data_IF_238060942837
#
_entry.id   IF_238060942837
#
_cell.length_a   1.000
_cell.length_b   1.000
_cell.length_c   1.000
_cell.angle_alpha   90.00
_cell.angle_beta   90.00
_cell.angle_gamma   90.00
#
_symmetry.space_group_name_H-M   'P 1'
#
loop_
_entity.id
_entity.type
_entity.pdbx_description
1 polymer ?
#
# COMPACT_ATOMS: atom_id res chain seq x y z
N UNK A 1 -8.94 -28.55 0.21
CA UNK A 1 -7.73 -28.42 1.62
C UNK A 1 -8.19 -27.69 2.42
N UNK A 2 -8.19 -28.54 3.98
CA UNK A 2 -8.88 -27.75 5.05
C UNK A 2 -7.67 -26.42 5.10
N UNK A 3 -8.66 -25.82 5.57
CA UNK A 3 -8.69 -24.35 5.48
C UNK A 3 -7.30 -24.17 7.44
N UNK A 4 -6.38 -23.44 7.29
CA UNK A 4 -5.77 -22.56 8.43
C UNK A 4 -6.76 -22.39 9.76
N UNK A 5 -6.48 -23.43 10.90
CA UNK A 5 -7.54 -23.39 11.90
C UNK A 5 -6.84 -22.42 13.26
N UNK A 6 -7.34 -22.12 13.86
CA UNK A 6 -7.07 -21.61 15.51
C UNK A 6 -5.66 -22.54 16.38
N UNK A 7 -5.78 -23.91 15.81
CA UNK A 7 -4.24 -24.53 16.18
C UNK A 7 -2.92 -24.23 15.72
N UNK A 8 -2.90 -23.83 14.35
CA UNK A 8 -2.23 -23.49 13.50
C UNK A 8 -1.74 -22.29 13.36
N UNK A 9 -2.55 -21.30 14.07
CA UNK A 9 -2.53 -19.88 14.57
C UNK A 9 -1.74 -20.12 15.75
N UNK A 10 -2.50 -20.82 16.68
CA UNK A 10 -1.71 -20.68 17.88
C UNK A 10 0.02 -20.67 17.99
N UNK A 11 0.24 -22.14 17.34
CA UNK A 11 1.71 -22.99 16.62
C UNK A 11 2.39 -21.54 16.17
N UNK A 12 2.08 -21.25 14.95
CA UNK A 12 2.90 -20.18 14.58
C UNK A 12 3.25 -18.80 15.68
N UNK A 13 2.39 -18.29 16.72
CA UNK A 13 2.22 -17.65 17.74
C UNK A 13 3.66 -17.85 18.43
N UNK A 14 3.36 -19.25 19.07
CA UNK A 14 4.69 -19.72 19.53
C UNK A 14 5.95 -19.59 19.03
N UNK A 15 5.95 -19.67 17.85
CA UNK A 15 7.53 -20.10 16.90
C UNK A 15 7.46 -18.17 17.11
N UNK A 16 6.72 -17.36 16.45
CA UNK A 16 6.97 -16.66 16.90
C UNK A 16 7.57 -15.26 18.20
N UNK A 17 7.41 -16.01 19.05
CA UNK A 17 7.91 -15.09 20.27
C UNK A 17 9.39 -14.73 20.19
N UNK A 18 9.34 -13.77 20.70
CA UNK A 18 10.37 -13.08 20.28
C UNK A 18 11.33 -12.26 19.02
N UNK A 19 10.21 -12.90 18.22
CA UNK A 19 10.87 -12.95 16.75
C UNK A 19 10.11 -11.47 16.22
N UNK A 20 8.46 -11.77 16.37
CA UNK A 20 7.54 -10.55 15.81
C UNK A 20 7.57 -9.50 17.17
N UNK A 21 6.96 -8.65 17.05
CA UNK A 21 6.57 -7.56 17.69
C UNK A 21 5.03 -7.39 17.49
N UNK A 22 4.79 -7.11 18.83
CA UNK A 22 3.21 -7.08 19.68
C UNK A 22 3.21 -5.42 18.65
N UNK A 23 2.60 -5.08 17.68
CA UNK A 23 2.24 -3.51 17.11
C UNK A 23 1.04 -3.15 17.74
N UNK A 24 1.19 -1.51 17.80
CA UNK A 24 0.33 -1.30 18.50
C UNK A 24 -0.65 -1.10 17.85
N UNK A 25 -1.91 -0.20 19.07
CA UNK A 25 -3.43 -0.25 18.14
C UNK A 25 -3.81 1.43 18.57
N UNK A 26 -3.97 2.29 17.48
CA UNK A 26 -3.93 3.48 17.60
C UNK A 26 -5.16 4.35 16.96
N UNK A 27 -5.28 4.84 17.65
CA UNK A 27 -7.13 5.63 17.10
C UNK A 27 -6.57 6.81 16.50
N UNK A 28 -8.00 6.85 15.62
CA UNK A 28 -7.84 7.62 14.52
C UNK A 28 -9.03 8.53 14.53
N UNK A 29 -8.76 9.69 15.47
CA UNK A 29 -9.91 10.45 16.09
C UNK A 29 -11.22 11.56 14.79
N UNK A 30 -10.65 11.88 13.49
CA UNK A 30 -11.32 12.35 12.92
C UNK A 30 -12.15 11.79 11.90
N UNK A 31 -11.64 10.18 11.67
CA UNK A 31 -11.98 9.61 10.96
C UNK A 31 -13.30 8.51 11.94
N UNK A 32 -12.65 8.60 12.86
CA UNK A 32 -14.06 8.01 14.22
C UNK A 32 -15.13 8.89 13.88
N UNK A 33 -14.89 9.69 14.13
CA UNK A 33 -16.22 10.86 13.96
C UNK A 33 -17.15 10.91 12.34
N UNK A 34 -16.58 10.45 11.50
CA UNK A 34 -17.29 10.33 10.32
C UNK A 34 -17.86 9.07 10.18
N UNK A 35 -16.89 8.10 10.92
CA UNK A 35 -17.98 6.81 11.23
C UNK A 35 -18.79 6.32 12.00
N UNK A 36 -18.47 7.72 13.39
CA UNK A 36 -19.90 7.82 14.50
C UNK A 36 -19.21 6.40 15.19
N UNK A 37 -18.22 5.68 15.34
CA UNK A 37 -17.33 4.85 15.87
C UNK A 37 -15.62 5.10 16.32
N UNK A 38 -15.35 4.07 17.21
CA UNK A 38 -13.91 4.23 16.91
C UNK A 38 -13.29 3.44 15.45
N UNK A 39 -12.68 4.12 15.19
CA UNK A 39 -11.85 3.81 13.67
C UNK A 39 -10.31 3.18 14.63
N UNK A 40 -9.34 2.58 14.41
CA UNK A 40 -8.24 1.88 15.00
C UNK A 40 -7.39 1.73 14.08
N UNK A 41 -5.88 1.48 14.11
CA UNK A 41 -5.03 1.42 13.36
C UNK A 41 -4.25 0.15 13.81
N UNK A 42 -4.42 -0.98 12.98
CA UNK A 42 -3.13 -2.22 13.69
C UNK A 42 -1.98 -1.66 12.34
N UNK A 43 -0.86 -1.38 13.45
CA UNK A 43 0.17 -0.81 12.93
C UNK A 43 1.57 -1.47 12.73
N UNK A 44 0.97 -2.51 11.34
CA UNK A 44 1.84 -3.72 10.87
C UNK A 44 3.14 -2.93 10.29
N UNK A 45 2.98 -1.99 9.81
CA UNK A 45 3.90 -0.75 9.47
C UNK A 45 5.06 -1.16 10.21
N UNK A 46 5.00 -0.99 11.76
CA UNK A 46 5.96 -0.71 12.93
C UNK A 46 6.58 -2.25 13.08
N UNK A 47 6.22 -3.36 12.34
CA UNK A 47 6.77 -4.08 12.53
C UNK A 47 8.34 -4.66 11.76
N UNK A 48 9.16 -5.53 12.62
CA UNK A 48 10.49 -5.96 12.13
C UNK A 48 10.27 -6.30 10.43
N UNK A 49 11.22 -5.59 9.58
CA UNK A 49 11.81 -5.48 7.89
C UNK A 49 10.20 -4.13 7.54
N UNK A 50 9.68 -3.19 8.34
CA UNK A 50 8.37 -2.44 7.75
C UNK A 50 7.62 -2.81 7.41
N UNK A 51 6.99 -4.20 7.76
CA UNK A 51 6.21 -4.72 7.57
C UNK A 51 5.61 -5.83 7.44
N UNK A 52 4.17 -6.95 7.64
CA UNK A 52 3.38 -7.74 8.79
C UNK A 52 4.52 -9.30 7.97
N UNK A 53 4.92 -8.64 7.25
CA UNK A 53 5.76 -10.54 6.28
C UNK A 53 6.74 -11.56 6.90
N UNK A 54 7.74 -10.61 8.26
CA UNK A 54 8.64 -11.42 8.78
C UNK A 54 7.35 -12.46 9.61
N UNK A 55 6.49 -12.29 9.62
CA UNK A 55 4.93 -13.63 10.48
C UNK A 55 5.15 -14.63 9.91
N UNK A 56 4.65 -14.61 8.06
CA UNK A 56 4.55 -15.73 7.52
C UNK A 56 5.98 -16.24 7.11
N UNK A 57 6.79 -15.22 6.65
CA UNK A 57 8.08 -16.33 6.15
C UNK A 57 9.22 -16.65 7.44
N UNK A 58 9.29 -16.32 8.40
CA UNK A 58 9.45 -16.89 9.66
C UNK A 58 8.61 -17.98 9.82
N UNK A 59 7.74 -18.34 9.82
CA UNK A 59 6.90 -20.00 10.61
C UNK A 59 6.90 -20.73 9.26
N UNK A 60 6.95 -20.14 7.90
CA UNK A 60 7.34 -20.96 7.02
C UNK A 60 9.21 -22.02 6.93
N UNK A 61 9.92 -20.67 7.33
CA UNK A 61 11.28 -21.88 7.14
C UNK A 61 11.07 -22.08 8.25
N UNK A 62 10.88 -21.56 9.41
CA UNK A 62 10.84 -22.38 10.88
C UNK A 62 10.90 -24.00 10.91
N UNK A 63 9.27 -24.00 10.14
CA UNK A 63 8.27 -25.30 9.78
C UNK A 63 9.19 -26.42 8.68
N UNK A 64 10.33 -25.78 7.87
CA UNK A 64 11.24 -26.73 7.48
C UNK A 64 11.98 -27.86 8.37
N UNK A 65 12.27 -29.08 7.59
CA UNK A 65 13.17 -30.16 8.28
C UNK A 65 14.61 -29.55 8.51
N UNK A 66 15.40 -29.94 8.94
CA UNK A 66 16.97 -29.34 9.31
C UNK A 66 17.42 -29.77 7.55
N UNK A 67 17.06 -30.37 7.18
CA UNK A 67 16.92 -31.03 5.54
C UNK A 67 17.24 -30.12 4.69
N UNK A 68 16.07 -29.55 4.53
CA UNK A 68 15.17 -28.07 4.02
C UNK A 68 16.23 -26.97 4.17
N UNK A 69 16.16 -26.55 5.18
CA UNK A 69 17.04 -25.44 5.84
C UNK A 69 18.60 -25.63 5.24
N UNK A 70 18.99 -26.81 5.28
CA UNK A 70 20.66 -26.82 4.80
C UNK A 70 20.85 -26.79 3.35
N UNK A 71 19.91 -26.78 2.70
CA UNK A 71 19.92 -26.70 1.46
C UNK A 71 19.52 -24.89 1.06
N UNK A 72 19.09 -24.46 1.89
CA UNK A 72 18.78 -22.87 1.59
C UNK A 72 17.16 -22.40 1.23
N UNK A 73 16.79 -21.21 1.19
CA UNK A 73 15.46 -20.99 0.43
C UNK A 73 15.59 -19.96 -0.29
N UNK A 74 14.69 -19.38 -1.37
CA UNK A 74 14.87 -18.97 -1.95
C UNK A 74 13.00 -18.53 -2.17
N UNK A 75 13.56 -16.87 -2.82
CA UNK A 75 12.19 -16.21 -3.03
C UNK A 75 12.22 -15.41 -4.01
N UNK A 76 10.84 -14.83 -4.90
CA UNK A 76 11.24 -13.42 -6.09
C UNK A 76 10.40 -12.56 -5.36
N UNK A 77 10.82 -11.41 -5.04
CA UNK A 77 10.47 -10.26 -4.70
C UNK A 77 10.88 -9.17 -4.60
N UNK A 78 10.59 -7.95 -4.89
CA UNK A 78 11.10 -6.63 -5.20
C UNK A 78 10.52 -5.58 -3.56
N UNK A 79 9.84 -6.39 -2.54
CA UNK A 79 9.46 -5.52 -1.72
C UNK A 79 9.29 -6.64 -0.53
N UNK A 80 8.45 -6.11 0.31
CA UNK A 80 8.39 -6.51 1.85
C UNK A 80 8.84 -7.84 2.24
N UNK A 81 8.31 -9.22 0.90
CA UNK A 81 8.54 -10.50 1.34
C UNK A 81 9.85 -10.97 1.26
N UNK A 82 10.68 -10.02 0.59
CA UNK A 82 12.45 -10.11 0.29
C UNK A 82 12.60 -9.92 1.37
N UNK A 83 12.63 -8.64 2.05
CA UNK A 83 12.95 -8.64 3.29
C UNK A 83 12.40 -9.61 4.59
N UNK A 84 11.35 -10.09 4.75
CA UNK A 84 10.94 -10.75 5.60
C UNK A 84 11.43 -11.94 5.10
N UNK A 85 11.76 -12.90 4.39
CA UNK A 85 12.23 -13.91 3.99
C UNK A 85 14.03 -13.99 4.41
N UNK A 86 14.83 -12.68 4.11
CA UNK A 86 16.13 -12.36 4.66
C UNK A 86 16.19 -12.35 6.16
N UNK A 87 15.25 -11.58 6.24
CA UNK A 87 15.84 -11.14 8.15
C UNK A 87 14.60 -12.92 8.74
N UNK A 88 14.12 -13.64 8.36
CA UNK A 88 13.79 -14.94 8.74
C UNK A 88 14.81 -15.44 8.73
N UNK A 89 15.08 -16.21 6.92
CA UNK A 89 16.11 -16.90 7.17
C UNK A 89 17.80 -16.64 8.16
N UNK A 90 18.17 -15.52 8.48
CA UNK A 90 19.16 -14.69 9.05
C UNK A 90 18.99 -15.89 10.19
N UNK A 91 17.72 -15.07 10.96
CA UNK A 91 17.47 -15.54 12.59
C UNK A 91 17.16 -16.66 12.77
N UNK A 92 16.94 -17.64 11.59
CA UNK A 92 17.21 -19.19 11.59
C UNK A 92 18.83 -19.60 11.09
N UNK A 93 19.66 -19.06 10.97
CA UNK A 93 20.67 -19.60 10.62
C UNK A 93 20.68 -20.33 9.00
N UNK A 94 20.07 -19.87 8.12
CA UNK A 94 19.37 -20.84 6.87
C UNK A 94 19.67 -19.33 5.83
N UNK A 95 20.47 -20.05 4.93
CA UNK A 95 21.31 -19.71 3.39
C UNK A 95 19.48 -18.83 2.88
N UNK A 96 19.49 -17.58 2.62
CA UNK A 96 18.55 -17.43 1.96
C UNK A 96 19.18 -16.37 0.17
N UNK A 97 18.83 -16.66 -1.04
CA UNK A 97 18.90 -16.08 -2.17
C UNK A 97 17.49 -15.14 -2.55
N UNK A 98 17.43 -14.29 -2.98
CA UNK A 98 16.17 -13.18 -3.65
C UNK A 98 16.54 -12.75 -5.11
N UNK A 99 15.96 -13.38 -5.65
CA UNK A 99 15.69 -12.47 -7.01
C UNK A 99 14.71 -11.57 -6.76
N UNK A 100 15.02 -10.33 -7.47
CA UNK A 100 14.39 -9.47 -8.03
C UNK A 100 14.86 -9.34 -9.43
N UNK A 101 13.67 -8.02 -10.00
CA UNK A 101 13.69 -7.88 -11.10
C UNK A 101 14.97 -6.33 -11.71
N UNK A 102 15.14 -6.82 -12.59
CA UNK A 102 16.82 -5.80 -13.01
C UNK A 102 16.38 -4.60 -12.52
N UNK A 103 15.41 -3.88 -12.79
CA UNK A 103 15.11 -2.19 -12.35
C UNK A 103 14.59 -2.33 -10.90
N UNK A 104 14.98 -3.46 -10.08
CA UNK A 104 14.44 -3.14 -8.47
C UNK A 104 15.11 -1.86 -7.54
N UNK A 105 14.39 -0.88 -7.02
CA UNK A 105 14.77 0.18 -6.19
C UNK A 105 16.29 -0.24 -5.42
N UNK A 106 16.84 0.61 -5.63
CA UNK A 106 18.56 0.39 -4.99
C UNK A 106 17.96 0.45 -3.42
N UNK A 107 17.17 1.15 -2.60
CA UNK A 107 16.63 0.65 -1.32
C UNK A 107 16.64 -0.46 -1.07
N UNK A 108 15.70 -1.15 -2.03
CA UNK A 108 14.65 -2.17 -1.40
C UNK A 108 16.00 -3.66 -1.52
N UNK A 109 16.93 -3.17 -2.83
CA UNK A 109 17.64 -4.03 -2.52
C UNK A 109 18.74 -4.32 -1.66
N UNK A 110 19.43 -3.12 -1.45
CA UNK A 110 20.25 -2.60 -0.13
C UNK A 110 19.73 -3.32 1.11
N UNK A 111 18.65 -2.91 1.62
CA UNK A 111 17.61 -3.67 3.14
C UNK A 111 17.45 -4.99 2.86
N UNK A 112 17.58 -5.46 1.81
CA UNK A 112 17.35 -7.02 1.91
C UNK A 112 18.46 -7.36 1.84
N UNK A 113 19.14 -7.22 1.25
CA UNK A 113 20.77 -7.79 1.27
C UNK A 113 21.47 -7.50 2.60
N UNK A 114 21.10 -6.27 3.03
CA UNK A 114 22.03 -5.83 4.70
C UNK A 114 20.96 -6.32 6.33
N UNK A 115 19.74 -7.61 5.40
CA UNK A 115 19.70 -8.93 6.02
C UNK A 115 20.19 -10.32 6.06
N UNK A 116 20.73 -10.16 5.10
CA UNK A 116 22.02 -11.21 4.59
C UNK A 116 21.35 -12.11 3.41
N UNK A 117 20.64 -12.13 2.74
CA UNK A 117 19.96 -12.33 1.63
C UNK A 117 20.99 -12.49 0.70
N UNK A 118 21.19 -13.15 0.16
CA UNK A 118 21.82 -13.01 -1.94
C UNK A 118 20.58 -12.29 -2.59
N UNK A 119 21.18 -11.34 -3.41
CA UNK A 119 20.27 -10.53 -4.09
C UNK A 119 21.02 -10.88 -5.55
N UNK A 120 20.07 -11.42 -6.23
CA UNK A 120 20.24 -11.76 -7.87
C UNK A 120 18.63 -10.99 -8.64
N UNK A 121 19.53 -10.36 -9.85
CA UNK A 121 18.28 -9.63 -10.59
C UNK A 121 18.28 -10.87 -11.67
N UNK A 122 16.66 -10.87 -12.33
CA UNK A 122 16.41 -11.84 -12.99
C UNK A 122 15.20 -11.08 -13.57
N UNK A 123 15.62 -10.37 -15.30
CA UNK A 123 14.02 -10.17 -15.78
C UNK A 123 13.97 -8.81 -15.58
N UNK A 124 12.37 -8.49 -15.75
CA UNK A 124 12.11 -7.03 -15.90
C UNK A 124 10.87 -7.02 -14.68
N UNK A 125 10.12 -8.49 -14.31
CA UNK A 125 9.29 -8.15 -13.69
C UNK A 125 9.49 -9.49 -12.40
N UNK A 126 8.46 -9.28 -11.53
CA UNK A 126 8.61 -9.87 -10.17
C UNK A 126 8.18 -11.80 -10.82
N UNK A 127 7.08 -11.62 -11.94
CA UNK A 127 6.87 -12.79 -12.63
C UNK A 127 7.95 -13.86 -13.09
N UNK A 128 8.95 -12.71 -13.84
CA UNK A 128 9.98 -13.51 -14.55
C UNK A 128 11.23 -13.41 -13.35
N UNK A 129 11.18 -13.07 -12.71
CA UNK A 129 12.00 -13.48 -11.22
C UNK A 129 11.75 -14.39 -10.50
N UNK A 130 10.27 -14.45 -10.40
CA UNK A 130 10.02 -15.78 -9.45
C UNK A 130 10.03 -17.21 -10.68
N UNK A 131 10.01 -17.05 -12.41
CA UNK A 131 10.57 -17.88 -12.66
C UNK A 131 12.15 -18.84 -12.61
N UNK A 132 12.84 -17.40 -12.78
CA UNK A 132 14.24 -17.51 -12.24
C UNK A 132 14.76 -18.46 -10.82
N UNK A 133 13.46 -17.55 -9.82
CA UNK A 133 13.68 -18.58 -8.36
C UNK A 133 13.70 -19.78 -8.63
N UNK A 134 12.81 -20.29 -9.24
CA UNK A 134 12.23 -21.68 -9.24
C UNK A 134 13.02 -22.98 -10.00
N UNK A 135 13.60 -21.74 -10.94
CA UNK A 135 14.70 -22.91 -11.92
C UNK A 135 15.83 -23.28 -10.79
N UNK A 136 16.54 -21.81 -9.92
CA UNK A 136 16.92 -22.16 -8.96
C UNK A 136 16.79 -23.09 -7.84
N UNK A 137 15.25 -23.20 -7.68
CA UNK A 137 15.17 -24.27 -6.57
C UNK A 137 15.27 -25.46 -6.65
N UNK A 138 15.24 -25.75 -8.43
CA UNK A 138 14.80 -27.33 -9.19
C UNK A 138 16.49 -27.25 -9.15
N UNK A 139 17.34 -26.30 -9.26
CA UNK A 139 19.02 -27.17 -9.17
C UNK A 139 19.70 -27.00 -7.96
N UNK A 140 19.35 -26.22 -6.84
CA UNK A 140 20.37 -26.76 -5.45
C UNK A 140 19.08 -27.22 -5.06
N UNK A 141 18.11 -27.33 -5.06
CA UNK A 141 16.80 -27.76 -3.90
C UNK A 141 16.30 -27.30 -2.52
N UNK A 142 17.18 -25.44 -2.75
CA UNK A 142 16.63 -24.71 -2.55
C UNK A 142 15.06 -24.83 -1.93
N UNK A 143 14.20 -24.12 -0.91
CA UNK A 143 13.03 -24.26 -1.15
C UNK A 143 12.36 -23.21 -1.14
N UNK A 144 11.71 -22.65 -1.92
CA UNK A 144 11.22 -22.00 -2.59
C UNK A 144 9.83 -21.18 -1.77
N UNK A 145 10.27 -19.98 -1.14
CA UNK A 145 9.10 -19.64 0.17
C UNK A 145 7.95 -18.62 -0.59
N UNK A 146 6.78 -19.12 -0.72
CA UNK A 146 5.69 -17.93 -1.71
C UNK A 146 5.47 -17.03 -0.51
N UNK A 147 5.14 -15.98 -0.87
CA UNK A 147 4.47 -14.47 -0.65
C UNK A 147 3.41 -14.70 0.03
N UNK A 148 2.52 -15.76 -0.08
CA UNK A 148 1.09 -15.91 0.20
C UNK A 148 0.43 -16.64 0.16
N UNK A 149 0.91 -17.72 -0.75
CA UNK A 149 0.05 -19.02 -1.25
C UNK A 149 0.58 -20.26 -0.39
N UNK A 150 0.36 -20.15 1.29
CA UNK A 150 0.85 -21.36 2.06
C UNK A 150 0.32 -21.50 2.96
N UNK A 151 -0.05 -22.64 3.74
CA UNK A 151 -0.61 -23.04 4.73
C UNK A 151 -0.33 -21.98 5.70
N UNK A 152 1.32 -22.17 6.04
CA UNK A 152 2.76 -21.83 7.18
C UNK A 152 2.54 -20.48 6.61
N UNK A 153 2.55 -19.60 5.69
CA UNK A 153 2.60 -18.58 5.78
C UNK A 153 0.84 -17.81 6.51
N UNK A 154 0.40 -18.07 5.93
CA UNK A 154 -0.76 -17.59 6.52
C UNK A 154 -1.49 -18.00 7.63
N UNK A 155 -0.98 -19.18 8.23
CA UNK A 155 -0.99 -19.20 9.80
C UNK A 155 0.30 -17.97 10.80
N UNK A 156 1.18 -17.68 9.83
CA UNK A 156 2.15 -16.51 10.59
C UNK A 156 1.44 -15.40 10.58
N UNK A 157 0.75 -14.83 9.33
CA UNK A 157 -0.13 -13.68 9.12
C UNK A 157 -1.22 -13.51 9.79
N UNK A 158 -1.58 -14.76 10.05
CA UNK A 158 -3.01 -15.03 11.12
C UNK A 158 -2.87 -14.72 12.87
N UNK A 159 -1.43 -14.13 13.40
CA UNK A 159 -1.26 -13.91 14.67
C UNK A 159 -1.85 -12.47 14.17
N UNK A 160 -1.81 -11.39 13.34
CA UNK A 160 -2.32 -10.16 13.40
C UNK A 160 -3.11 -10.29 14.16
N UNK A 161 -4.35 -11.15 13.45
CA UNK A 161 -5.86 -11.06 14.11
C UNK A 161 -5.93 -11.79 15.37
N UNK A 162 -5.15 -12.86 16.11
CA UNK A 162 -5.18 -12.87 17.31
C UNK A 162 -4.74 -11.84 18.24
N UNK A 163 -3.51 -11.03 17.89
CA UNK A 163 -3.08 -9.54 18.71
C UNK A 163 -4.33 -9.10 18.48
N UNK A 164 -4.80 -8.26 17.52
CA UNK A 164 -6.03 -7.42 17.68
C UNK A 164 -7.31 -8.00 17.90
N UNK A 165 -7.78 -9.01 18.17
CA UNK A 165 -8.42 -9.41 19.06
C UNK A 165 -8.51 -9.10 20.53
N UNK A 166 -7.30 -9.48 21.28
CA UNK A 166 -7.10 -9.34 22.24
C UNK A 166 -6.38 -8.12 22.84
N UNK A 167 -6.33 -6.95 22.00
CA UNK A 167 -5.78 -5.30 22.21
C UNK A 167 -7.18 -4.83 22.18
N UNK A 168 -8.54 -5.55 21.32
CA UNK A 168 -9.75 -4.82 20.84
C UNK A 168 -10.30 -6.09 21.01
N UNK A 169 -11.16 -6.30 22.00
CA UNK A 169 -12.17 -7.16 22.22
C UNK A 169 -13.26 -7.06 21.60
N UNK A 170 -13.84 -5.63 21.66
CA UNK A 170 -15.02 -4.73 21.20
C UNK A 170 -15.00 -4.82 19.86
N UNK A 171 -14.20 -4.91 19.03
CA UNK A 171 -14.16 -4.97 17.82
C UNK A 171 -15.86 -5.55 16.58
N UNK A 172 -15.79 -4.93 16.10
CA UNK A 172 -16.85 -5.29 15.22
C UNK A 172 -16.81 -5.60 13.94
N UNK A 173 -15.91 -4.76 12.95
CA UNK A 173 -15.34 -4.60 11.85
C UNK A 173 -14.03 -4.56 11.68
N UNK A 174 -12.93 -6.03 11.18
CA UNK A 174 -11.47 -6.15 10.65
C UNK A 174 -11.65 -5.31 9.06
N UNK A 175 -10.74 -4.16 8.42
CA UNK A 175 -10.56 -4.30 7.02
C UNK A 175 -8.37 -4.67 6.90
N UNK A 176 -9.20 -5.18 5.84
CA UNK A 176 -7.06 -5.69 5.51
C UNK A 176 -7.16 -5.55 4.05
N UNK A 177 -5.87 -4.88 3.96
CA UNK A 177 -5.50 -5.05 2.16
C UNK A 177 -5.11 -6.13 1.94
N UNK A 178 -5.41 -6.41 1.23
CA UNK A 178 -5.59 -7.45 -0.23
C UNK A 178 -5.13 -7.53 -1.37
N UNK A 179 -3.69 -8.28 -1.58
CA UNK A 179 -3.11 -8.48 -2.60
C UNK A 179 -3.65 -9.99 -2.78
N UNK A 180 -2.35 -11.03 -2.68
CA UNK A 180 -2.53 -12.14 -3.03
C UNK A 180 -3.45 -13.51 -2.41
N UNK A 181 -3.89 -12.59 -1.02
CA UNK A 181 -4.75 -13.23 -0.12
C UNK A 181 -4.02 -13.45 1.41
N UNK A 182 -2.85 -13.38 1.53
CA UNK A 182 -1.96 -14.31 2.73
C UNK A 182 -2.47 -13.28 4.18
N UNK A 183 -2.45 -12.06 3.96
CA UNK A 183 -3.21 -11.53 5.02
C UNK A 183 -4.41 -11.63 5.57
N UNK A 184 -5.06 -11.66 4.46
CA UNK A 184 -6.32 -11.02 5.08
C UNK A 184 -6.95 -12.86 5.35
N UNK A 185 -6.59 -14.10 4.38
CA UNK A 185 -6.50 -15.15 4.56
C UNK A 185 -6.55 -15.76 6.54
N UNK A 186 -5.27 -14.86 6.80
CA UNK A 186 -4.94 -15.39 8.39
C UNK A 186 -6.08 -14.57 9.29
N UNK A 187 -5.54 -13.36 9.09
CA UNK A 187 -6.74 -12.68 10.41
C UNK A 187 -8.12 -13.03 10.14
N UNK A 188 -8.75 -13.55 8.68
CA UNK A 188 -9.78 -13.98 8.98
C UNK A 188 -10.21 -15.35 9.25
N UNK A 189 -9.09 -16.20 9.38
CA UNK A 189 -9.04 -17.52 10.00
C UNK A 189 -9.11 -17.49 11.67
N UNK A 190 -8.07 -16.29 12.33
CA UNK A 190 -8.25 -15.77 13.35
C UNK A 190 -9.72 -15.15 14.02
N UNK A 191 -10.08 -14.28 13.37
CA UNK A 191 -11.24 -13.38 13.70
C UNK A 191 -12.50 -14.47 13.76
N UNK A 192 -12.73 -15.01 12.89
CA UNK A 192 -13.82 -16.17 12.45
C UNK A 192 -13.83 -17.05 13.24
N UNK A 193 -12.40 -17.41 13.94
CA UNK A 193 -12.14 -19.07 14.54
C UNK A 193 -12.82 -18.32 15.98
N UNK A 194 -12.03 -16.96 16.44
CA UNK A 194 -12.26 -16.89 17.83
C UNK A 194 -14.11 -15.71 18.47
N UNK A 195 -14.17 -14.79 16.88
CA UNK A 195 -15.49 -14.15 17.09
C UNK A 195 -16.09 -14.31 15.55
N UNK A 196 -16.52 -15.30 15.49
CA UNK A 196 -17.44 -15.19 13.95
C UNK A 196 -18.56 -14.02 14.09
N UNK A 197 -18.62 -13.38 14.59
CA UNK A 197 -19.83 -12.25 14.52
C UNK A 197 -19.47 -10.74 14.23
N UNK A 198 -18.21 -11.15 14.34
CA UNK A 198 -16.86 -10.02 13.58
C UNK A 198 -16.90 -9.98 12.31
N UNK A 199 -17.02 -8.77 11.39
CA UNK A 199 -16.69 -8.57 10.05
C UNK A 199 -15.80 -8.14 9.83
N UNK A 200 -14.93 -9.34 8.60
CA UNK A 200 -13.74 -9.03 7.93
C UNK A 200 -14.07 -9.01 6.42
N UNK A 201 -13.48 -7.88 5.80
CA UNK A 201 -13.30 -6.70 5.01
C UNK A 201 -12.16 -6.83 3.95
N UNK A 202 -11.91 -7.11 2.69
CA UNK A 202 -10.64 -7.09 2.06
C UNK A 202 -11.42 -5.82 1.34
N UNK A 203 -9.84 -5.27 1.36
CA UNK A 203 -9.39 -3.89 0.41
C UNK A 203 -8.71 -3.87 -0.66
N UNK A 204 -8.72 -4.42 -1.98
CA UNK A 204 -7.73 -4.19 -3.27
C UNK A 204 -7.68 -2.59 -3.64
N UNK A 205 -6.61 -2.84 -4.69
CA UNK A 205 -6.97 -1.78 -5.21
C UNK A 205 -7.16 -1.88 -6.39
N UNK A 206 -7.99 -0.80 -6.96
CA UNK A 206 -9.11 -1.11 -8.07
C UNK A 206 -8.27 -1.77 -9.62
N UNK A 207 -7.03 -1.00 -9.98
CA UNK A 207 -6.00 -1.30 -10.86
C UNK A 207 -5.39 -2.96 -10.73
N UNK A 208 -5.65 -3.46 -9.47
CA UNK A 208 -5.49 -4.82 -9.46
C UNK A 208 -6.40 -6.02 -8.12
N UNK A 209 -7.63 -5.68 -8.32
CA UNK A 209 -9.00 -6.01 -7.82
C UNK A 209 -9.41 -7.52 -8.42
N UNK A 210 -7.99 -9.04 -8.24
CA UNK A 210 -8.37 -10.16 -8.96
C UNK A 210 -9.60 -11.09 -7.89
N UNK A 211 -9.60 -10.70 -6.60
CA UNK A 211 -10.62 -11.23 -5.85
C UNK A 211 -12.00 -11.35 -6.58
N UNK A 212 -12.54 -10.03 -6.77
CA UNK A 212 -14.22 -9.89 -7.46
C UNK A 212 -14.17 -10.96 -8.19
N UNK A 213 -13.50 -10.99 -9.24
CA UNK A 213 -13.97 -11.66 -11.00
C UNK A 213 -13.71 -13.13 -10.00
N UNK A 214 -12.92 -13.61 -9.42
CA UNK A 214 -12.26 -15.13 -8.91
C UNK A 214 -13.36 -15.40 -7.90
N UNK A 215 -13.92 -14.43 -7.01
CA UNK A 215 -15.09 -14.98 -6.26
C UNK A 215 -16.41 -15.28 -6.86
N UNK A 216 -16.29 -14.38 -8.15
CA UNK A 216 -17.86 -14.94 -9.30
C UNK A 216 -17.67 -16.25 -10.06
N UNK A 217 -16.32 -16.11 -10.03
CA UNK A 217 -16.07 -17.40 -10.91
C UNK A 217 -15.78 -19.08 -10.35
N UNK A 218 -16.04 -18.93 -8.50
CA UNK A 218 -15.87 -20.03 -7.54
C UNK A 218 -14.49 -20.60 -7.27
N UNK A 219 -13.59 -20.03 -8.57
CA UNK A 219 -11.48 -20.20 -8.79
C UNK A 219 -11.23 -18.84 -8.87
N UNK A 220 -9.77 -18.95 -8.28
CA UNK A 220 -8.83 -18.46 -9.07
C UNK A 220 -9.09 -17.83 -10.81
N UNK A 221 -8.94 -16.32 -10.59
CA UNK A 221 -8.99 -16.34 -12.33
C UNK A 221 -8.03 -14.80 -12.58
N UNK A 222 -7.17 -15.35 -13.38
CA UNK A 222 -5.90 -14.13 -13.70
C UNK A 222 -6.68 -13.23 -14.38
N UNK A 223 -5.79 -11.57 -14.00
CA UNK A 223 -6.13 -10.39 -14.66
C UNK A 223 -5.28 -10.02 -15.39
N UNK A 224 -5.96 -9.59 -16.42
CA UNK A 224 -4.72 -9.20 -17.95
C UNK A 224 -4.10 -8.49 -17.87
N UNK A 225 -4.34 -7.71 -16.53
CA UNK A 225 -3.41 -6.37 -16.66
C UNK A 225 -3.66 -5.80 -15.17
N UNK A 226 -2.56 -5.15 -14.60
CA UNK A 226 -2.55 -4.70 -13.55
C UNK A 226 -1.96 -2.79 -13.81
N UNK A 227 -2.62 -2.24 -13.21
CA UNK A 227 -2.03 -0.78 -12.78
C UNK A 227 -2.47 0.11 -11.86
N UNK A 228 -1.08 -0.23 -10.63
CA UNK A 228 -1.42 0.40 -9.72
C UNK A 228 -0.21 0.61 -8.57
N UNK A 229 -0.28 2.28 -8.12
CA UNK A 229 0.70 2.23 -7.11
C UNK A 229 0.79 1.82 -6.30
N UNK A 230 0.64 0.85 -5.72
CA UNK A 230 0.10 -0.18 -4.43
C UNK A 230 0.78 -1.66 -5.05
N UNK A 231 2.13 -1.43 -4.90
CA UNK A 231 2.79 -2.54 -5.68
C UNK A 231 2.62 -3.94 -4.91
N UNK A 232 2.76 -3.66 -3.50
CA UNK A 232 2.63 -4.50 -2.25
C UNK A 232 1.16 -5.61 -2.06
N UNK A 233 0.24 -4.97 -2.81
CA UNK A 233 -1.30 -5.21 -3.09
C UNK A 233 -1.17 -5.77 -4.97
N UNK A 234 -0.54 -5.50 -5.81
CA UNK A 234 -0.36 -5.76 -7.13
C UNK A 234 -0.51 -7.12 -7.61
N UNK A 235 -1.15 -7.99 -7.31
CA UNK A 235 -1.07 -9.37 -7.41
C UNK A 235 -2.16 -9.95 -8.52
N UNK A 236 -1.91 -10.22 -9.83
CA UNK A 236 -2.84 -10.61 -11.02
C UNK A 236 -3.63 -12.03 -10.37
N UNK A 237 -3.46 -12.92 -9.61
CA UNK A 237 -3.84 -13.67 -9.33
C UNK A 237 -4.07 -13.95 -7.93
N UNK A 238 -5.21 -14.38 -7.30
CA UNK A 238 -5.11 -15.37 -6.06
C UNK A 238 -4.32 -16.64 -5.96
N UNK A 239 -4.25 -16.88 -4.51
CA UNK A 239 -3.57 -18.15 -4.50
C UNK A 239 -4.58 -19.46 -4.37
N UNK A 240 -4.36 -20.43 -4.43
CA UNK A 240 -5.42 -21.47 -4.26
C UNK A 240 -5.62 -21.59 -3.21
N UNK A 241 -4.86 -21.60 -1.84
CA UNK A 241 -5.24 -21.71 -0.83
C UNK A 241 -5.46 -20.59 0.24
N UNK A 242 -4.90 -19.57 -0.54
CA UNK A 242 -5.69 -18.10 -0.04
C UNK A 242 -7.14 -17.98 -0.42
N UNK A 243 -7.57 -18.28 -1.58
CA UNK A 243 -8.78 -18.06 -2.42
C UNK A 243 -9.84 -18.73 -1.48
N UNK A 244 -9.56 -19.91 -0.86
CA UNK A 244 -10.50 -21.16 -0.51
C UNK A 244 -10.57 -19.90 1.05
N UNK A 245 -9.57 -19.51 1.50
CA UNK A 245 -9.86 -18.77 2.82
C UNK A 245 -10.46 -17.77 2.87
N UNK A 246 -10.73 -16.89 1.92
CA UNK A 246 -11.23 -15.67 1.25
C UNK A 246 -12.46 -15.83 0.86
N UNK A 247 -12.82 -17.04 0.29
CA UNK A 247 -14.12 -17.45 -0.50
C UNK A 247 -15.31 -17.79 1.30
N UNK A 248 -14.30 -18.57 2.08
CA UNK A 248 -15.39 -19.29 2.93
C UNK A 248 -14.94 -17.97 4.39
N UNK A 249 -14.13 -17.03 4.50
CA UNK A 249 -14.20 -16.65 6.02
C UNK A 249 -14.36 -15.00 5.65
N UNK A 250 -14.41 -14.43 4.32
CA UNK A 250 -13.85 -12.91 3.98
C UNK A 250 -15.42 -12.62 4.06
N UNK A 251 -15.83 -11.39 5.00
CA UNK A 251 -17.81 -10.82 4.58
C UNK A 251 -18.07 -10.52 3.20
N UNK A 252 -16.73 -9.59 2.82
CA UNK A 252 -17.15 -8.74 1.65
C UNK A 252 -15.36 -8.34 1.09
N UNK A 253 -15.57 -8.13 -0.42
CA UNK A 253 -14.39 -7.14 -1.16
C UNK A 253 -14.67 -6.23 -1.98
N UNK A 254 -14.46 -5.01 -1.01
CA UNK A 254 -14.04 -3.48 -1.49
C UNK A 254 -13.03 -3.76 -2.35
N UNK A 255 -12.99 -2.16 -3.44
CA UNK A 255 -12.23 -1.88 -4.23
C UNK A 255 -11.65 -0.28 -3.95
N UNK A 256 -10.53 -0.06 -3.55
CA UNK A 256 -10.09 1.55 -3.70
C UNK A 256 -9.04 2.03 -5.21
N UNK A 257 -9.62 3.29 -5.18
CA UNK A 257 -8.72 3.85 -6.32
C UNK A 257 -7.59 4.40 -6.00
N UNK A 258 -6.65 4.94 -7.21
CA UNK A 258 -5.49 5.50 -6.46
C UNK A 258 -5.27 7.00 -5.88
N UNK A 259 -6.56 8.07 -6.22
CA UNK A 259 -6.94 9.01 -5.61
C UNK A 259 -7.13 8.59 -3.64
N UNK A 260 -7.81 7.58 -3.64
CA UNK A 260 -8.09 7.53 -2.05
C UNK A 260 -6.85 6.92 -1.36
N UNK A 261 -6.65 6.28 -2.31
CA UNK A 261 -4.92 5.40 -2.00
C UNK A 261 -4.28 6.77 -1.32
N UNK A 262 -3.74 7.79 -2.15
CA UNK A 262 -2.96 8.93 -2.20
C UNK A 262 -3.43 9.99 -0.85
N UNK A 263 -5.01 10.24 -0.78
CA UNK A 263 -5.55 10.47 0.37
C UNK A 263 -5.14 10.08 2.11
N UNK A 264 -5.50 8.66 1.77
CA UNK A 264 -5.24 7.71 3.06
C UNK A 264 -3.99 8.07 3.48
N UNK A 265 -2.77 8.08 2.44
CA UNK A 265 -1.46 7.98 2.93
C UNK A 265 -1.19 9.20 3.33
N UNK A 266 -1.83 10.64 3.10
CA UNK A 266 -1.68 11.80 3.90
C UNK A 266 -2.54 11.78 4.93
N UNK A 267 -3.44 11.14 4.69
CA UNK A 267 -3.57 11.20 6.38
C UNK A 267 -2.87 10.14 7.33
N UNK A 268 -2.86 9.53 6.91
CA UNK A 268 -1.42 8.76 7.93
C UNK A 268 -0.19 9.50 8.02
N UNK A 269 0.30 10.77 7.05
CA UNK A 269 1.74 11.75 7.54
C UNK A 269 0.91 13.13 8.50
N UNK A 270 -0.18 13.14 8.30
CA UNK A 270 -1.09 14.37 8.93
C UNK A 270 -1.38 14.22 9.77
N UNK A 271 -1.98 13.00 10.39
CA UNK A 271 -2.72 12.65 11.75
C UNK A 271 -2.28 11.80 12.07
N UNK A 272 -2.44 10.26 11.90
CA UNK A 272 -1.72 9.24 12.32
C UNK A 272 0.05 9.95 12.90
N UNK A 273 0.77 10.60 12.07
CA UNK A 273 2.22 10.86 12.02
C UNK A 273 3.13 9.12 11.74
N UNK A 274 1.94 8.67 10.74
CA UNK A 274 3.16 7.30 10.39
C UNK A 274 3.54 7.36 8.76
N UNK A 275 4.65 6.64 8.84
CA UNK A 275 4.76 6.18 7.20
C UNK A 275 4.40 4.74 6.72
N UNK A 276 3.40 5.19 6.27
CA UNK A 276 2.76 3.53 5.60
C UNK A 276 3.12 4.09 3.92
N UNK A 277 3.07 2.55 3.21
CA UNK A 277 3.35 2.82 2.04
C UNK A 277 1.48 2.46 1.07
N UNK A 278 1.48 2.39 -0.17
CA UNK A 278 0.11 2.64 -0.78
C UNK A 278 -0.47 1.44 -0.60
N UNK A 279 -0.19 -0.14 -0.60
CA UNK A 279 -0.47 -1.01 -0.30
C UNK A 279 -1.20 -1.30 1.35
N UNK A 280 -0.44 -0.65 2.00
CA UNK A 280 -0.64 -0.60 3.82
C UNK A 280 -1.70 0.16 4.21
N UNK A 281 -1.71 1.06 3.23
CA UNK A 281 -2.87 2.12 3.36
C UNK A 281 -4.59 1.79 2.63
N UNK A 282 -4.69 0.61 1.93
CA UNK A 282 -5.95 0.27 0.87
C UNK A 282 -6.73 0.19 1.96
N UNK A 283 -6.67 -0.53 3.21
CA UNK A 283 -7.75 -0.43 4.44
C UNK A 283 -8.55 0.66 4.75
N UNK A 284 -7.25 1.36 4.91
CA UNK A 284 -7.66 2.95 5.56
C UNK A 284 -8.76 3.91 4.78
N UNK A 285 -7.92 3.51 3.01
CA UNK A 285 -8.75 4.25 2.23
C UNK A 285 -10.52 3.59 1.79
N UNK A 286 -9.99 2.02 2.05
CA UNK A 286 -11.21 1.79 2.06
C UNK A 286 -12.40 2.53 3.04
N UNK A 287 -12.24 2.57 4.46
CA UNK A 287 -12.67 3.29 5.64
C UNK A 287 -13.53 4.86 5.55
N UNK A 288 -11.95 5.06 4.28
CA UNK A 288 -12.75 6.75 4.02
C UNK A 288 -13.65 7.05 2.98
N UNK A 289 -13.38 6.24 2.21
CA UNK A 289 -14.63 6.59 1.28
C UNK A 289 -15.70 6.12 1.41
N UNK A 290 -16.17 5.05 2.03
CA UNK A 290 -17.64 5.00 2.97
C UNK A 290 -17.53 4.60 3.84
N UNK A 291 -17.69 6.12 4.89
CA UNK A 291 -17.65 5.76 6.46
C UNK A 291 -18.69 5.27 7.16
N UNK A 292 -19.50 5.20 6.16
CA UNK A 292 -21.15 4.46 6.86
C UNK A 292 -20.79 2.98 6.52
N UNK A 293 -20.50 2.62 5.72
CA UNK A 293 -20.54 1.19 5.30
C UNK A 293 -20.08 0.37 6.22
N UNK A 294 -19.25 0.52 7.80
CA UNK A 294 -18.41 -0.23 8.60
C UNK A 294 -19.54 -0.04 9.70
N UNK A 295 -19.99 -1.45 10.70
CA UNK A 295 -20.48 -0.72 11.85
C UNK A 295 -18.93 -1.43 12.44
N UNK A 296 -18.73 -0.20 13.54
CA UNK A 296 -17.59 0.42 14.49
C UNK A 296 -17.93 -0.75 15.65
N UNK A 297 -16.91 -1.00 16.81
CA UNK A 297 -15.52 -0.34 16.27
C UNK A 297 -14.63 -1.19 14.87
N UNK A 298 -14.24 -0.42 14.27
CA UNK A 298 -13.44 -0.54 13.67
C UNK A 298 -11.93 -0.82 13.43
N UNK A 299 -11.33 -1.71 13.36
CA UNK A 299 -9.86 -2.14 12.83
C UNK A 299 -8.99 -2.07 11.34
N UNK A 300 -8.52 -1.04 11.16
CA UNK A 300 -7.95 -1.23 9.55
C UNK A 300 -6.51 -1.32 10.05
N UNK A 301 -6.28 -2.51 9.32
CA UNK A 301 -4.53 -3.32 9.29
C UNK A 301 -3.74 -1.96 8.36
N UNK A 302 -2.56 -1.57 9.19
CA UNK A 302 -1.43 -0.84 8.29
C UNK A 302 -0.39 -1.70 8.11
N UNK A 303 -0.45 -2.53 6.86
CA UNK A 303 0.00 -3.82 6.75
C UNK A 303 2.45 -3.41 6.32
N UNK A 304 2.38 -2.44 6.02
CA UNK A 304 3.54 -1.91 5.94
C UNK A 304 4.06 -0.24 5.56
N UNK A 305 5.03 -0.17 5.70
CA UNK A 305 5.76 1.17 5.49
C UNK A 305 6.83 1.32 4.70
N UNK A 306 7.05 0.22 3.74
CA UNK A 306 8.67 0.31 3.16
C UNK A 306 8.54 0.91 1.91
N UNK A 307 7.34 2.28 1.73
CA UNK A 307 7.71 2.97 0.75
C UNK A 307 8.96 3.47 -0.20
N UNK A 308 9.11 3.83 -1.30
CA UNK A 308 10.00 4.45 -1.64
C UNK A 308 9.96 6.32 -1.72
N UNK A 309 11.08 7.19 -0.77
CA UNK A 309 11.03 8.24 -0.89
C UNK A 309 10.64 9.01 -1.99
N UNK A 310 11.09 8.65 -3.34
CA UNK A 310 10.31 9.71 -4.38
C UNK A 310 8.75 9.15 -4.64
N UNK A 311 8.79 8.35 -4.24
CA UNK A 311 7.30 7.79 -4.78
C UNK A 311 6.65 8.69 -3.83
N UNK A 312 6.88 8.82 -2.40
CA UNK A 312 6.15 9.02 -1.51
C UNK A 312 5.96 10.54 -1.73
N UNK A 313 7.01 11.19 -2.07
CA UNK A 313 7.00 12.71 -2.48
C UNK A 313 6.27 12.71 -3.94
N UNK A 314 6.10 11.75 -4.37
CA UNK A 314 4.76 12.02 -5.82
C UNK A 314 3.32 11.86 -4.83
N UNK A 315 3.28 11.26 -4.26
CA UNK A 315 2.06 10.46 -3.47
C UNK A 315 1.34 11.87 -2.40
N UNK A 316 2.56 12.07 -1.73
CA UNK A 316 1.89 13.21 -1.05
C UNK A 316 1.67 14.90 -2.32
N UNK A 317 2.80 14.63 -3.15
CA UNK A 317 2.16 15.84 -4.14
C UNK A 317 0.59 15.54 -4.54
N UNK A 318 0.58 14.43 -4.99
CA UNK A 318 -0.95 14.16 -5.24
C UNK A 318 -1.97 14.05 -4.32
N UNK A 319 -1.95 13.51 -3.12
CA UNK A 319 -2.61 13.89 -1.94
C UNK A 319 -3.39 15.24 -2.08
N UNK A 320 -1.92 16.43 -2.34
CA UNK A 320 -2.35 17.41 -1.87
C UNK A 320 -3.52 18.03 -3.25
N UNK A 321 -3.02 17.68 -4.02
CA UNK A 321 -3.60 18.22 -5.32
C UNK A 321 -5.34 17.44 -5.20
N UNK A 322 -5.70 16.41 -4.93
CA UNK A 322 -7.29 15.90 -4.33
C UNK A 322 -7.62 16.33 -3.30
N UNK A 323 -6.62 16.89 -2.54
CA UNK A 323 -7.52 17.54 -1.24
C UNK A 323 -7.96 18.95 -1.90
N UNK A 324 -7.14 19.67 -2.68
CA UNK A 324 -7.49 20.82 -3.11
C UNK A 324 -6.44 21.44 -2.70
N UNK A 325 -5.29 21.75 -2.06
CA UNK A 325 -4.27 22.64 -1.53
C UNK A 325 -3.34 22.44 -2.36
N UNK A 326 -2.95 22.00 -3.11
CA UNK A 326 -2.11 22.10 -4.06
C UNK A 326 -3.00 22.46 -5.64
N UNK A 327 -2.30 23.52 -6.59
CA UNK A 327 -3.34 23.72 -7.53
C UNK A 327 -2.14 24.12 -8.67
N UNK A 328 -2.27 23.64 -9.61
CA UNK A 328 -1.20 23.78 -10.87
C UNK A 328 -1.84 24.53 -11.70
N UNK A 329 -1.73 25.63 -12.40
CA UNK A 329 -2.04 26.81 -13.55
C UNK A 329 -1.44 26.82 -14.93
N UNK A 330 -1.50 27.19 -15.91
CA UNK A 330 -1.18 27.82 -17.02
C UNK A 330 -2.19 28.91 -17.37
N UNK A 331 -1.45 30.15 -17.32
CA UNK A 331 -1.75 31.30 -17.89
C UNK A 331 -1.20 32.35 -18.86
N UNK A 332 -1.73 32.50 -20.02
CA UNK A 332 -0.99 33.67 -21.38
C UNK A 332 -1.40 34.86 -20.63
N UNK A 333 -0.03 35.71 -20.66
CA UNK A 333 -0.17 36.64 -20.54
C UNK A 333 0.42 37.47 -21.57
N UNK A 334 0.37 38.65 -21.62
CA UNK A 334 1.29 39.86 -22.63
C UNK A 334 2.57 39.94 -22.67
N UNK A 335 3.41 39.33 -23.64
CA UNK A 335 4.84 39.77 -23.59
C UNK A 335 5.43 41.28 -23.17
N UNK A 336 4.83 42.15 -21.82
CA UNK A 336 5.28 43.12 -21.65
C UNK A 336 5.75 43.29 -20.26
N UNK A 337 6.79 44.32 -20.05
CA UNK A 337 7.18 44.58 -18.62
C UNK A 337 5.96 44.75 -17.67
N UNK A 338 5.90 44.75 -16.51
CA UNK A 338 5.07 44.58 -15.31
C UNK A 338 3.81 43.51 -15.74
N UNK A 339 3.60 42.68 -16.07
CA UNK A 339 2.95 41.62 -16.65
C UNK A 339 2.69 40.51 -15.49
N UNK A 340 3.96 40.26 -15.70
CA UNK A 340 3.68 39.08 -14.79
C UNK A 340 4.11 40.00 -13.17
N UNK A 341 4.29 40.44 -12.84
CA UNK A 341 3.86 41.69 -11.20
C UNK A 341 2.65 41.73 -11.38
N UNK A 342 2.01 42.27 -12.34
CA UNK A 342 -0.02 42.38 -12.20
C UNK A 342 -0.43 41.15 -12.05
N UNK A 343 -0.13 39.98 -12.97
CA UNK A 343 -0.43 38.49 -12.53
C UNK A 343 -0.23 37.96 -10.78
N UNK A 344 0.86 38.30 -10.83
CA UNK A 344 1.37 37.57 -9.10
C UNK A 344 0.36 38.73 -8.11
N UNK A 345 0.49 39.93 -8.31
CA UNK A 345 -0.51 40.69 -7.57
C UNK A 345 -1.91 40.15 -7.08
N UNK A 346 -2.46 39.53 -8.28
CA UNK A 346 -3.83 39.61 -8.04
C UNK A 346 -3.89 38.01 -7.32
N UNK A 347 -2.83 37.30 -7.53
CA UNK A 347 -2.56 35.65 -6.43
C UNK A 347 -2.39 36.19 -5.12
N UNK A 348 -1.81 36.94 -5.08
CA UNK A 348 -0.77 37.60 -3.66
C UNK A 348 -2.80 38.01 -3.15
N UNK A 349 -3.57 39.14 -4.06
CA UNK A 349 -4.57 39.41 -3.23
C UNK A 349 -6.06 38.11 -3.29
N UNK A 350 -5.70 37.56 -3.31
CA UNK A 350 -6.30 35.88 -3.34
C UNK A 350 -5.97 34.93 -1.89
N UNK A 351 -4.91 35.54 -1.75
CA UNK A 351 -4.33 35.00 -0.33
C UNK A 351 -3.88 33.74 -1.02
N UNK A 352 -3.11 33.36 -1.99
CA UNK A 352 -2.73 31.62 -2.52
C UNK A 352 -0.76 31.98 -2.12
N UNK A 353 -0.56 31.02 -2.03
CA UNK A 353 0.76 31.35 -1.79
C UNK A 353 1.42 30.38 -3.44
N UNK A 354 2.78 31.49 -3.81
CA UNK A 354 3.29 30.82 -5.49
C UNK A 354 4.45 30.12 -5.03
N UNK A 355 4.05 28.84 -4.95
CA UNK A 355 5.34 27.80 -5.09
C UNK A 355 6.30 27.74 -6.35
N UNK A 356 5.83 28.47 -7.06
CA UNK A 356 6.77 28.02 -8.28
C UNK A 356 6.45 28.75 -9.51
N UNK A 357 6.84 29.39 -10.36
CA UNK A 357 6.55 30.19 -11.61
C UNK A 357 7.97 29.62 -12.69
N UNK A 358 6.87 29.18 -13.55
CA UNK A 358 7.93 29.11 -15.17
C UNK A 358 7.12 29.91 -16.26
N UNK A 359 8.15 30.75 -16.68
CA UNK A 359 7.56 31.55 -17.91
C UNK A 359 8.34 31.37 -18.78
N UNK A 360 7.51 30.70 -19.96
CA UNK A 360 7.89 30.34 -21.24
C UNK A 360 7.62 31.17 -22.43
N UNK A 361 8.37 31.38 -23.36
CA UNK A 361 7.94 32.04 -24.26
C UNK A 361 7.90 31.31 -25.77
N UNK A 362 7.70 30.03 -25.56
CA UNK A 362 7.79 29.04 -26.39
C UNK A 362 6.65 27.75 -26.23
N UNK A 363 5.81 28.25 -26.61
CA UNK A 363 4.69 27.23 -26.71
C UNK A 363 3.65 26.79 -27.64
N UNK A 364 3.31 26.26 -28.01
CA UNK A 364 1.98 25.53 -28.93
C UNK A 364 0.73 26.12 -29.23
N UNK A 365 0.19 27.38 -29.58
CA UNK A 365 -0.92 28.26 -29.24
C UNK A 365 -1.11 29.17 -28.93
N UNK A 366 0.28 29.58 -28.04
CA UNK A 366 0.87 31.38 -28.03
C UNK A 366 0.44 32.29 -29.18
N UNK A 367 -0.19 33.57 -28.92
CA UNK A 367 0.10 34.68 -29.97
C UNK A 367 1.70 34.99 -29.67
N UNK A 368 2.28 35.71 -30.80
CA UNK A 368 3.34 36.35 -31.05
C UNK A 368 3.45 36.92 -29.73
N UNK A 369 2.95 37.61 -29.52
CA UNK A 369 3.03 38.69 -28.39
C UNK A 369 2.40 38.18 -26.84
N UNK A 370 2.17 36.52 -26.60
CA UNK A 370 1.96 36.11 -25.22
C UNK A 370 3.53 35.55 -25.01
N UNK A 371 2.71 35.23 -23.79
CA UNK A 371 4.05 34.36 -22.73
C UNK A 371 3.33 33.30 -21.89
N UNK A 372 3.45 32.16 -21.87
CA UNK A 372 2.74 31.24 -21.27
C UNK A 372 3.14 31.19 -19.61
N UNK A 373 2.61 31.39 -18.66
CA UNK A 373 3.18 30.94 -17.35
C UNK A 373 2.57 29.89 -16.30
N UNK A 374 3.52 29.06 -16.18
CA UNK A 374 3.21 28.02 -15.52
C UNK A 374 3.68 28.37 -14.10
N UNK A 375 1.91 28.01 -13.27
CA UNK A 375 2.14 28.36 -11.57
C UNK A 375 1.70 26.85 -10.81
N UNK A 376 2.49 26.96 -10.14
CA UNK A 376 2.19 25.91 -8.90
C UNK A 376 1.70 26.81 -7.76
N UNK A 377 0.50 26.87 -6.64
CA UNK A 377 0.30 27.07 -5.99
C UNK A 377 -0.23 26.70 -4.42
N UNK A 378 -0.04 27.21 -3.82
CA UNK A 378 -0.70 26.73 -2.14
C UNK A 378 -1.97 26.96 -2.13
N UNK A 379 -2.90 26.60 -1.73
CA UNK A 379 -3.90 26.78 -1.27
C UNK A 379 -4.92 26.12 0.02
N UNK A 380 -5.86 26.08 0.37
CA UNK A 380 -6.40 26.33 1.65
C UNK A 380 -7.76 25.31 1.70
N UNK A 381 -7.47 24.94 0.15
CA UNK A 381 -8.64 23.70 -0.32
C UNK A 381 -9.03 23.68 -1.22
N UNK A 382 -10.12 23.24 -1.76
CA UNK A 382 -11.40 23.20 -3.35
C UNK A 382 -11.90 24.59 -3.26
N UNK A 383 -12.41 25.06 -1.97
CA UNK A 383 -13.11 26.46 -2.37
C UNK A 383 -11.95 27.72 -2.52
N UNK A 384 -11.24 27.12 -1.66
CA UNK A 384 -10.10 28.25 -2.01
C UNK A 384 -9.45 28.76 -3.33
N UNK A 385 -8.96 27.30 -3.80
CA UNK A 385 -8.63 26.85 -5.43
C UNK A 385 -9.54 27.28 -6.28
N UNK A 386 -11.07 27.39 -6.01
CA UNK A 386 -11.69 27.50 -6.80
C UNK A 386 -11.83 29.27 -7.04
N UNK A 387 -11.96 30.27 -6.13
CA UNK A 387 -11.80 31.20 -6.06
C UNK A 387 -10.52 32.08 -6.75
N UNK A 388 -9.47 31.22 -6.56
CA UNK A 388 -8.22 31.86 -7.07
C UNK A 388 -8.44 31.84 -8.34
N UNK A 389 -9.00 30.84 -9.24
CA UNK A 389 -9.65 30.53 -10.74
C UNK A 389 -10.46 31.73 -11.14
N UNK A 390 -11.28 31.77 -10.19
CA UNK A 390 -12.49 32.69 -10.54
C UNK A 390 -11.78 33.84 -10.74
N UNK A 391 -11.18 34.79 -9.53
CA UNK A 391 -10.24 36.26 -9.76
C UNK A 391 -9.35 36.16 -10.81
N UNK A 392 -8.59 35.07 -11.19
CA UNK A 392 -7.92 35.44 -12.22
C UNK A 392 -8.64 35.24 -13.63
N UNK A 393 -9.79 34.68 -13.82
CA UNK A 393 -10.64 35.47 -14.75
C UNK A 393 -11.59 36.39 -14.91
N UNK A 394 -11.82 37.08 -13.40
CA UNK A 394 -12.25 38.23 -13.29
C UNK A 394 -11.49 39.44 -13.89
N UNK A 395 -10.36 39.07 -13.57
CA UNK A 395 -8.52 40.07 -14.22
C UNK A 395 -8.69 39.59 -15.52
N UNK A 396 -9.19 39.14 -16.32
CA UNK A 396 -9.67 38.83 -17.66
C UNK A 396 -8.19 37.91 -17.68
N UNK A 397 -7.64 37.43 -17.25
CA UNK A 397 -6.67 36.24 -17.30
C UNK A 397 -7.11 34.73 -17.79
N UNK A 398 -6.89 33.96 -19.14
CA UNK A 398 -7.32 32.73 -19.54
C UNK A 398 -6.61 32.03 -18.61
N UNK A 399 -7.56 31.00 -17.87
CA UNK A 399 -6.60 29.94 -16.87
C UNK A 399 -7.04 28.94 -17.36
N UNK A 400 -6.06 28.05 -17.60
CA UNK A 400 -5.63 26.30 -17.86
C UNK A 400 -5.49 25.95 -16.65
N UNK A 401 -6.53 25.05 -16.18
CA UNK A 401 -5.78 23.89 -15.24
C UNK A 401 -4.87 22.80 -15.32
N UNK A 402 -3.90 23.06 -15.06
CA UNK A 402 -2.49 21.79 -15.96
C UNK A 402 -2.93 20.62 -14.57
N UNK A 403 -3.60 19.27 -15.44
CA UNK A 403 -3.20 18.24 -15.11
C UNK A 403 -1.77 17.85 -14.72
N UNK A 404 -1.50 17.93 -13.36
CA UNK A 404 -0.68 17.30 -13.22
C UNK A 404 -0.06 15.73 -13.70
N UNK A 405 0.36 15.95 -14.80
CA UNK A 405 1.54 14.70 -15.22
C UNK A 405 2.29 14.11 -14.12
N UNK A 406 2.27 13.45 -13.26
CA UNK A 406 2.65 12.82 -12.27
C UNK A 406 3.49 11.46 -12.88
#
# INVERSE_FOLDING_TARGET
MPLVGLDDLRAARVLLQGVSRTTPVEGLRGLSQQVGAPVLLKCENLQRTGSFKIRGAYVRIARLTDAERARGVVAASAGNHAQGVALAASLLGCASTVYMPEAAPLPKVAATAAYGASVRHAGHTVDEALVAARVFAAETGAVLIHPFDHADVIAGQGTVGLELLEQRPDVRTVVVCTGGGGLIAGVAAAVKGLRPDVRVVAAQASGAASFPASLRAGHPVPLATMATMADGIAVGCPGQVTFAHVRDLVDDVVTVDEEALSRALLLCLERAKMVVEPAGAAALAAVMEDPTGFEGPVVVVLSGGNIDPLLLSKVVRHGLVAAGRFLSLRVAIPDRPGELARLLGVLAGSGANVLDVEHSRTGAGLHVDEVEVALQLETRGRPHGADVVNGLSVAGYSVHLSLIHI
#
